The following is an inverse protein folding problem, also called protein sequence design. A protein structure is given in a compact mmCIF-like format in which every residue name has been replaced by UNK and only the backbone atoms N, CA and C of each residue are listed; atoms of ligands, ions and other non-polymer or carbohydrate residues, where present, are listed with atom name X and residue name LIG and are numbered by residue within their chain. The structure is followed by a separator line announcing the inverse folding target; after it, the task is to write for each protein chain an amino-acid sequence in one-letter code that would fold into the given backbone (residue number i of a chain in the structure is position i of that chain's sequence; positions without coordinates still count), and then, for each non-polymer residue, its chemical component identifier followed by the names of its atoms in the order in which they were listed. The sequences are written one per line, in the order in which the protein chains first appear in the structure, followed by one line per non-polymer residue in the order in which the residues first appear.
data_IF_916863552151
#
_entry.id   IF_916863552151
#
_cell.length_a   1.000
_cell.length_b   1.000
_cell.length_c   1.000
_cell.angle_alpha   90.00
_cell.angle_beta   90.00
_cell.angle_gamma   90.00
#
_symmetry.space_group_name_H-M   'P 1'
#
loop_
_entity.id
_entity.type
_entity.pdbx_description
1 polymer ?
#
# COMPACT_ATOMS: atom_id res chain seq x y z
N UNK A 1 22.54 -74.38 6.61
CA UNK A 1 21.16 -74.43 6.03
C UNK A 1 20.19 -73.14 6.38
N UNK A 2 20.58 -72.44 5.67
CA UNK A 2 21.34 -71.94 3.82
C UNK A 2 22.04 -71.07 3.47
N UNK A 3 23.13 -70.29 2.90
CA UNK A 3 23.76 -71.17 2.14
C UNK A 3 23.38 -70.43 0.86
N UNK A 4 24.78 -69.75 0.17
CA UNK A 4 24.20 -69.10 -1.28
C UNK A 4 23.22 -68.31 -1.78
N UNK A 5 23.18 -66.89 -2.57
CA UNK A 5 24.54 -66.99 -3.42
C UNK A 5 25.22 -65.21 -3.61
N UNK A 6 26.01 -64.93 -4.55
CA UNK A 6 26.39 -64.22 -4.65
C UNK A 6 27.11 -63.77 -6.00
N UNK A 7 25.85 -63.18 -7.01
CA UNK A 7 25.60 -63.32 -8.25
C UNK A 7 25.80 -61.46 -8.71
N UNK A 8 27.35 -60.96 -8.94
CA UNK A 8 27.58 -60.39 -10.48
C UNK A 8 26.27 -59.26 -10.66
N UNK A 9 27.11 -57.94 -10.39
CA UNK A 9 26.42 -56.95 -11.26
C UNK A 9 27.81 -56.13 -11.54
N UNK A 10 28.74 -56.49 -12.02
CA UNK A 10 29.94 -54.96 -12.34
C UNK A 10 28.91 -54.47 -13.96
N UNK A 11 28.69 -53.78 -13.39
CA UNK A 11 28.31 -52.54 -14.11
C UNK A 11 29.29 -51.32 -15.04
N UNK A 12 30.33 -52.33 -15.53
CA UNK A 12 30.90 -51.01 -16.83
C UNK A 12 31.11 -49.81 -16.69
N UNK A 13 31.74 -49.35 -16.37
CA UNK A 13 32.64 -47.54 -16.32
C UNK A 13 32.46 -47.48 -17.63
N UNK A 14 31.73 -46.85 -18.38
CA UNK A 14 32.38 -46.38 -19.97
C UNK A 14 33.11 -45.24 -19.78
N UNK A 15 34.44 -44.90 -19.97
CA UNK A 15 35.36 -44.34 -20.21
C UNK A 15 34.95 -43.88 -21.51
N UNK A 16 34.04 -42.49 -21.58
CA UNK A 16 33.90 -41.75 -22.76
C UNK A 16 33.32 -40.84 -22.68
N UNK A 17 33.59 -39.45 -22.58
CA UNK A 17 33.70 -38.14 -23.58
C UNK A 17 34.24 -36.95 -23.03
N UNK A 18 35.06 -36.16 -23.27
CA UNK A 18 35.45 -34.91 -22.19
C UNK A 18 34.94 -33.58 -22.64
N UNK A 19 33.05 -33.94 -23.20
CA UNK A 19 32.59 -32.91 -23.49
C UNK A 19 31.21 -32.68 -22.97
N UNK A 20 31.70 -33.13 -21.01
CA UNK A 20 31.34 -32.42 -20.07
C UNK A 20 31.67 -31.64 -18.69
N UNK A 21 32.96 -31.28 -19.57
CA UNK A 21 33.73 -30.42 -18.24
C UNK A 21 33.13 -29.12 -18.41
N UNK A 22 32.95 -28.87 -19.59
CA UNK A 22 32.64 -27.69 -19.63
C UNK A 22 31.34 -27.13 -19.42
N UNK A 23 30.70 -27.95 -19.23
CA UNK A 23 29.00 -28.00 -18.42
C UNK A 23 29.08 -27.56 -16.44
N UNK A 24 30.23 -28.08 -15.82
CA UNK A 24 30.67 -28.67 -15.22
C UNK A 24 31.17 -27.20 -14.75
N UNK A 25 32.10 -26.44 -15.05
CA UNK A 25 32.74 -25.07 -15.00
C UNK A 25 31.95 -23.85 -15.35
N UNK A 26 30.89 -24.25 -16.02
CA UNK A 26 29.49 -23.45 -16.33
C UNK A 26 28.87 -23.36 -15.02
N UNK A 27 28.37 -24.14 -14.70
CA UNK A 27 27.31 -24.77 -13.54
C UNK A 27 28.22 -24.15 -12.09
N UNK A 28 29.43 -24.22 -11.75
CA UNK A 28 30.48 -23.56 -10.87
C UNK A 28 30.45 -22.37 -11.12
N UNK A 29 30.20 -21.84 -11.87
CA UNK A 29 30.13 -20.05 -12.02
C UNK A 29 28.79 -19.65 -11.68
N UNK A 30 27.66 -20.29 -12.51
CA UNK A 30 26.51 -20.05 -11.68
C UNK A 30 26.45 -20.13 -10.23
N UNK A 31 26.85 -21.21 -9.78
CA UNK A 31 26.56 -21.32 -8.03
C UNK A 31 27.42 -20.16 -7.59
N UNK A 32 28.69 -19.92 -7.83
CA UNK A 32 29.17 -18.73 -7.24
C UNK A 32 28.98 -17.77 -7.55
N UNK A 33 28.30 -17.20 -8.75
CA UNK A 33 26.95 -15.83 -8.93
C UNK A 33 26.19 -16.13 -8.20
N UNK A 34 25.59 -16.76 -8.01
CA UNK A 34 24.16 -17.03 -7.03
C UNK A 34 24.59 -16.69 -5.34
N UNK A 35 25.98 -17.36 -4.94
CA UNK A 35 25.96 -17.29 -3.67
C UNK A 35 26.94 -15.38 -2.75
N UNK A 36 27.61 -15.07 -4.06
CA UNK A 36 27.66 -13.51 -4.05
C UNK A 36 26.73 -12.56 -3.96
N UNK A 37 25.13 -12.79 -4.43
CA UNK A 37 23.62 -12.25 -4.54
C UNK A 37 23.53 -12.49 -3.16
N UNK A 38 23.35 -13.84 -2.18
CA UNK A 38 22.96 -14.06 -1.06
C UNK A 38 23.39 -13.49 0.05
N UNK A 39 24.87 -13.39 -0.11
CA UNK A 39 25.55 -12.07 1.27
C UNK A 39 25.04 -11.10 1.47
N UNK A 40 24.76 -10.58 0.11
CA UNK A 40 25.01 -8.83 0.07
C UNK A 40 23.79 -8.52 0.29
N UNK A 41 22.76 -9.75 -0.19
CA UNK A 41 21.33 -9.89 -0.16
C UNK A 41 20.66 -8.60 1.74
N UNK A 42 21.65 -9.20 2.50
CA UNK A 42 21.33 -8.99 4.02
C UNK A 42 22.27 -7.73 4.40
N UNK A 43 22.98 -7.07 3.41
CA UNK A 43 23.71 -6.44 4.06
C UNK A 43 23.38 -4.65 4.02
N UNK A 44 23.14 -4.47 6.13
CA UNK A 44 22.71 -3.54 6.59
C UNK A 44 23.61 -2.26 5.93
N UNK A 45 23.36 -0.85 5.70
CA UNK A 45 24.33 0.06 4.98
C UNK A 45 24.84 1.02 6.47
N UNK A 46 25.77 1.25 6.41
CA UNK A 46 26.04 2.52 7.41
C UNK A 46 25.41 2.96 7.63
N UNK A 47 25.12 3.79 8.93
CA UNK A 47 24.21 4.87 9.27
C UNK A 47 24.93 5.89 8.40
N UNK A 48 23.43 7.09 8.03
CA UNK A 48 24.13 7.80 7.22
C UNK A 48 23.78 7.76 5.51
N UNK A 49 24.06 6.33 5.32
CA UNK A 49 23.90 6.31 3.50
C UNK A 49 22.59 5.40 2.84
N UNK A 50 21.51 5.63 4.08
CA UNK A 50 20.09 5.13 3.69
C UNK A 50 19.44 5.68 2.69
N UNK A 51 18.84 5.38 1.38
CA UNK A 51 18.72 5.77 0.92
C UNK A 51 17.14 5.81 0.66
N UNK A 52 16.82 7.50 0.59
CA UNK A 52 15.19 7.63 0.20
C UNK A 52 14.79 8.35 -0.78
N UNK A 53 13.54 8.05 -1.35
CA UNK A 53 13.00 7.68 -2.46
C UNK A 53 11.31 8.50 -2.24
N UNK A 54 11.25 9.61 -3.03
CA UNK A 54 9.33 10.01 -3.30
C UNK A 54 8.84 8.83 -3.92
N UNK A 55 7.66 9.16 -3.97
CA UNK A 55 6.35 8.66 -4.19
C UNK A 55 5.32 9.49 -3.86
N UNK A 56 4.71 9.53 -5.07
CA UNK A 56 2.71 10.73 -4.74
C UNK A 56 1.59 9.33 -5.44
N UNK A 57 0.88 9.31 -4.81
CA UNK A 57 -0.41 8.26 -5.24
C UNK A 57 -1.01 9.23 -5.43
N UNK A 58 -1.53 9.47 -6.70
CA UNK A 58 -3.16 10.41 -6.88
C UNK A 58 -4.26 9.72 -7.77
N UNK A 59 -5.53 10.16 -8.03
CA UNK A 59 -6.54 9.40 -9.09
C UNK A 59 -7.36 8.70 -8.17
N UNK A 60 -7.08 7.69 -7.48
CA UNK A 60 -8.21 7.56 -6.19
C UNK A 60 -9.46 8.32 -5.55
N UNK A 61 -10.36 7.45 -5.26
CA UNK A 61 -11.64 7.69 -5.08
C UNK A 61 -11.75 7.83 -3.23
N UNK A 62 -11.75 9.33 -2.84
CA UNK A 62 -11.59 9.24 -1.48
C UNK A 62 -12.85 8.19 -0.74
N UNK A 63 -12.17 7.05 0.24
CA UNK A 63 -12.87 6.08 1.21
C UNK A 63 -13.55 6.96 2.30
N UNK A 64 -14.89 6.17 2.86
CA UNK A 64 -14.93 7.04 4.63
C UNK A 64 -13.72 6.91 5.34
N UNK A 65 -12.80 5.66 5.47
CA UNK A 65 -11.81 5.41 5.99
C UNK A 65 -10.39 6.39 5.56
N UNK A 66 -10.83 7.16 5.24
CA UNK A 66 -9.31 7.94 4.75
C UNK A 66 -9.96 9.63 4.99
N UNK A 67 -11.23 9.77 5.93
CA UNK A 67 -11.59 10.87 6.83
C UNK A 67 -12.04 10.76 8.47
N UNK A 68 -11.70 11.98 8.65
CA UNK A 68 -11.83 12.03 10.21
C UNK A 68 -13.16 12.87 11.03
N UNK A 69 -13.51 12.74 11.76
CA UNK A 69 -14.81 13.60 12.15
C UNK A 69 -14.42 14.11 13.92
N UNK A 70 -14.23 14.72 14.38
CA UNK A 70 -14.24 15.36 16.18
C UNK A 70 -16.08 15.12 16.65
N UNK A 71 -17.00 14.78 15.96
CA UNK A 71 -17.99 14.19 16.22
C UNK A 71 -18.71 13.15 16.66
N UNK A 72 -18.69 12.18 18.21
CA UNK A 72 -18.78 11.28 18.61
C UNK A 72 -20.15 10.76 17.69
N UNK A 73 -21.05 11.20 17.46
CA UNK A 73 -22.83 10.76 17.15
C UNK A 73 -22.34 10.78 15.36
N UNK A 74 -21.23 10.85 14.84
CA UNK A 74 -21.45 10.61 13.65
C UNK A 74 -20.39 9.02 13.37
N UNK A 75 -19.19 9.16 14.53
CA UNK A 75 -18.34 8.29 14.55
C UNK A 75 -19.11 6.07 15.17
N UNK A 76 -20.43 7.07 15.85
CA UNK A 76 -21.41 5.82 16.50
C UNK A 76 -22.19 5.39 15.33
N UNK A 77 -22.06 6.08 14.08
CA UNK A 77 -22.95 5.98 13.07
C UNK A 77 -22.29 5.03 12.05
N UNK A 78 -21.14 5.85 11.95
CA UNK A 78 -19.98 5.68 10.73
C UNK A 78 -18.86 4.94 11.26
N UNK A 79 -19.08 3.36 11.84
CA UNK A 79 -17.65 2.97 12.79
C UNK A 79 -16.29 3.11 11.96
N UNK A 80 -16.52 2.95 10.44
CA UNK A 80 -15.37 2.92 9.62
C UNK A 80 -14.55 4.54 9.58
N UNK A 81 -15.38 5.68 10.31
CA UNK A 81 -14.99 6.96 10.14
C UNK A 81 -13.37 7.16 11.42
N UNK A 82 -12.46 7.50 10.97
CA UNK A 82 -11.42 8.20 12.27
C UNK A 82 -11.88 9.14 13.34
N UNK A 83 -11.76 9.05 14.22
CA UNK A 83 -11.60 10.36 15.19
C UNK A 83 -11.02 11.53 15.16
N UNK A 84 -9.40 11.36 14.43
CA UNK A 84 -8.32 12.16 14.40
C UNK A 84 -7.95 12.01 12.89
N UNK A 85 -7.16 13.00 12.60
CA UNK A 85 -6.44 13.08 11.13
C UNK A 85 -5.19 12.11 11.24
N UNK A 86 -4.78 12.09 12.50
CA UNK A 86 -3.37 11.08 13.10
C UNK A 86 -3.87 9.99 12.66
N UNK A 87 -5.00 9.01 13.45
CA UNK A 87 -5.57 7.89 12.72
C UNK A 87 -5.69 7.64 11.96
N UNK A 88 -6.41 8.31 11.36
CA UNK A 88 -6.01 8.29 9.18
C UNK A 88 -5.23 8.24 9.20
N UNK A 89 -3.83 8.98 9.42
CA UNK A 89 -2.17 8.52 9.20
C UNK A 89 -1.65 7.16 9.63
N UNK A 90 -1.90 6.80 10.68
CA UNK A 90 -1.84 5.03 11.25
C UNK A 90 -2.34 4.34 10.28
N UNK A 91 -3.85 4.08 10.28
CA UNK A 91 -4.53 3.61 9.46
C UNK A 91 -3.90 3.30 8.05
N UNK A 92 -3.79 4.32 7.02
CA UNK A 92 -2.67 4.51 5.89
C UNK A 92 -1.44 3.61 6.07
N UNK A 93 -0.62 4.32 7.20
CA UNK A 93 0.64 3.50 7.59
C UNK A 93 0.78 1.73 7.59
N UNK A 94 -0.39 1.22 8.24
CA UNK A 94 -0.68 0.31 8.57
C UNK A 94 -0.67 -1.25 7.11
N UNK A 95 -2.17 -0.25 6.40
CA UNK A 95 -2.39 -0.65 5.06
C UNK A 95 -0.64 -0.58 4.21
N UNK A 96 -0.07 -0.13 3.87
CA UNK A 96 1.36 -0.23 3.48
C UNK A 96 1.85 -1.06 3.56
N UNK A 97 1.99 -1.32 5.05
CA UNK A 97 2.83 -2.33 5.52
C UNK A 97 2.34 -3.55 5.38
N UNK A 98 0.87 -4.09 5.40
CA UNK A 98 0.29 -4.44 5.30
C UNK A 98 0.65 -5.40 3.81
N UNK A 99 0.40 -4.84 3.21
CA UNK A 99 0.67 -4.66 1.75
C UNK A 99 1.90 -5.26 1.52
N UNK A 100 2.74 -4.57 1.72
CA UNK A 100 4.23 -5.22 1.51
C UNK A 100 4.44 -6.48 2.18
N UNK A 101 3.94 -7.16 2.87
CA UNK A 101 4.31 -8.58 3.35
C UNK A 101 3.23 -9.59 2.32
N UNK A 102 3.02 -9.02 1.37
CA UNK A 102 2.44 -9.86 0.40
C UNK A 102 2.62 -9.38 -1.52
N UNK A 103 3.42 -8.18 -1.20
CA UNK A 103 3.48 -7.66 -2.60
C UNK A 103 4.75 -8.61 -3.22
N UNK A 104 5.56 -9.54 -3.00
CA UNK A 104 6.41 -10.12 -4.09
C UNK A 104 5.92 -11.77 -4.11
N UNK A 105 6.14 -12.21 -5.20
CA UNK A 105 6.49 -13.77 -5.53
C UNK A 105 7.50 -14.24 -6.19
N UNK A 106 8.99 -13.62 -5.48
CA UNK A 106 10.25 -14.31 -4.77
C UNK A 106 10.12 -15.05 -3.34
N UNK A 107 10.84 -15.94 -3.72
CA UNK A 107 11.40 -17.19 -2.49
C UNK A 107 11.19 -16.12 -0.76
N UNK A 108 10.03 -16.58 -0.29
CA UNK A 108 9.36 -15.68 1.03
C UNK A 108 11.04 -15.12 2.01
N UNK A 109 11.74 -15.86 2.25
CA UNK A 109 12.57 -15.83 3.15
C UNK A 109 13.86 -14.81 2.59
N UNK A 110 14.16 -14.32 1.71
CA UNK A 110 14.74 -13.42 0.83
C UNK A 110 14.33 -11.96 0.90
N UNK A 111 12.51 -12.03 0.70
CA UNK A 111 12.27 -10.85 0.89
C UNK A 111 11.84 -10.18 2.53
N UNK A 112 11.38 -11.31 3.41
CA UNK A 112 11.37 -10.51 4.73
C UNK A 112 12.70 -10.22 5.58
N UNK A 113 13.51 -10.35 5.02
CA UNK A 113 14.54 -9.62 5.30
C UNK A 113 14.70 -8.27 4.62
N UNK A 114 15.19 -8.14 3.39
CA UNK A 114 14.96 -7.01 2.95
C UNK A 114 13.60 -5.94 2.85
N UNK A 115 12.39 -6.11 3.06
CA UNK A 115 11.23 -5.60 3.73
C UNK A 115 11.47 -4.92 4.87
N UNK A 116 11.99 -6.22 6.49
CA UNK A 116 12.45 -5.23 7.39
C UNK A 116 13.49 -4.12 7.54
N UNK A 117 14.18 -4.17 6.53
CA UNK A 117 15.02 -2.68 5.99
C UNK A 117 14.56 -1.35 5.34
N UNK A 118 13.17 -2.11 5.00
CA UNK A 118 11.81 -0.90 4.33
C UNK A 118 11.15 -0.16 5.29
N UNK A 119 11.95 1.51 5.60
CA UNK A 119 11.12 2.45 6.37
C UNK A 119 9.99 3.21 5.35
N UNK A 120 9.28 2.85 5.73
CA UNK A 120 7.59 3.72 5.05
C UNK A 120 7.49 5.08 5.62
N UNK A 121 7.47 6.29 5.35
CA UNK A 121 6.36 7.69 5.73
C UNK A 121 6.08 8.18 4.77
N UNK A 122 3.96 8.16 5.17
CA UNK A 122 3.45 8.28 4.78
C UNK A 122 2.82 9.86 5.40
N UNK A 123 2.96 11.04 3.96
CA UNK A 123 2.26 12.08 4.61
C UNK A 123 0.79 12.36 3.23
N UNK A 124 -0.39 12.57 4.41
CA UNK A 124 -1.51 12.80 3.65
C UNK A 124 -1.80 13.78 4.16
N UNK A 125 -3.19 14.42 3.94
CA UNK A 125 -3.91 15.72 4.70
C UNK A 125 -5.26 15.32 4.60
N UNK A 126 -6.19 14.39 5.52
CA UNK A 126 -7.33 14.22 5.58
C UNK A 126 -8.29 15.18 5.65
N UNK A 127 -9.42 14.81 5.10
CA UNK A 127 -10.55 15.46 4.94
C UNK A 127 -10.99 15.49 6.56
N UNK A 128 -11.73 16.54 6.81
CA UNK A 128 -12.54 16.90 8.36
C UNK A 128 -13.48 16.47 7.98
N UNK A 129 -14.75 16.09 8.92
CA UNK A 129 -16.49 15.66 8.40
C UNK A 129 -16.72 16.83 9.42
N UNK A 130 -17.00 18.14 9.62
CA UNK A 130 -17.27 18.65 10.40
C UNK A 130 -18.77 18.74 10.40
N UNK A 131 -19.50 18.36 11.68
CA UNK A 131 -21.09 18.63 12.12
C UNK A 131 -21.10 19.77 12.69
N UNK A 132 -22.13 20.16 12.70
CA UNK A 132 -22.65 21.51 12.69
C UNK A 132 -24.54 21.44 13.51
N UNK A 133 -25.12 21.47 14.26
CA UNK A 133 -26.26 21.76 14.82
C UNK A 133 -27.17 22.20 14.45
N UNK A 134 -28.19 22.40 13.31
CA UNK A 134 -29.27 23.49 12.92
C UNK A 134 -30.22 23.77 14.12
N UNK A 135 -30.18 25.48 14.15
CA UNK A 135 -31.01 25.95 14.92
C UNK A 135 -32.36 26.41 14.32
N UNK A 136 -33.67 25.39 15.06
CA UNK A 136 -34.46 25.47 13.52
C UNK A 136 -35.62 26.37 13.32
N UNK A 137 -35.24 27.77 14.20
CA UNK A 137 -36.37 28.72 14.42
C UNK A 137 -35.88 30.00 13.60
N UNK A 138 -35.30 30.18 12.48
CA UNK A 138 -35.25 31.74 11.95
C UNK A 138 -35.34 31.18 10.49
N UNK A 139 -35.79 32.05 9.47
CA UNK A 139 -36.38 32.32 8.27
C UNK A 139 -35.04 32.51 8.11
N UNK A 140 -35.00 32.55 6.61
CA UNK A 140 -33.58 32.65 5.33
C UNK A 140 -33.43 33.77 5.48
N UNK A 141 -32.27 34.42 5.63
CA UNK A 141 -31.46 35.23 4.60
C UNK A 141 -29.86 34.89 5.16
N UNK A 142 -29.23 35.75 4.13
CA UNK A 142 -28.48 34.21 3.19
C UNK A 142 -26.19 34.47 4.09
N UNK A 143 -26.77 33.68 5.27
CA UNK A 143 -25.76 33.55 5.90
C UNK A 143 -24.98 31.87 6.50
N UNK A 144 -24.45 31.62 5.96
CA UNK A 144 -23.76 30.24 6.48
C UNK A 144 -24.07 28.85 6.81
N UNK A 145 -24.50 28.02 6.33
CA UNK A 145 -24.81 26.54 6.11
C UNK A 145 -23.90 25.64 5.83
N UNK A 146 -23.05 24.93 7.51
CA UNK A 146 -22.34 23.85 7.05
C UNK A 146 -22.23 22.86 7.98
N UNK A 147 -23.17 21.61 7.09
CA UNK A 147 -22.58 20.19 7.42
C UNK A 147 -22.12 19.59 6.57
N UNK A 148 -20.75 18.64 6.84
CA UNK A 148 -20.48 17.74 5.74
C UNK A 148 -20.05 16.69 6.08
N UNK A 149 -19.74 15.42 5.36
CA UNK A 149 -19.48 15.46 3.79
C UNK A 149 -20.70 14.39 3.19
N UNK A 150 -21.26 14.97 2.10
CA UNK A 150 -20.99 13.97 1.48
C UNK A 150 -20.96 14.40 0.06
N UNK A 151 -20.03 13.25 -0.74
CA UNK A 151 -19.66 13.60 -2.04
C UNK A 151 -19.33 12.83 -2.96
N UNK A 152 -20.09 12.87 -4.73
CA UNK A 152 -20.54 11.82 -5.68
C UNK A 152 -20.11 12.92 -6.56
N UNK A 153 -18.89 12.54 -7.32
CA UNK A 153 -18.32 11.07 -7.69
C UNK A 153 -16.65 11.25 -7.24
N UNK A 154 -16.55 11.08 -6.16
CA UNK A 154 -14.85 11.38 -6.51
C UNK A 154 -14.38 11.14 -4.71
N UNK A 155 -15.18 9.81 -3.53
CA UNK A 155 -16.12 10.11 -2.97
C UNK A 155 -16.54 9.07 -2.18
N UNK A 156 -16.56 10.35 -0.98
CA UNK A 156 -17.32 10.06 0.35
C UNK A 156 -18.68 10.38 0.10
N UNK A 157 -19.51 9.17 0.03
CA UNK A 157 -20.71 9.28 -0.49
C UNK A 157 -22.14 9.39 1.00
N UNK A 158 -21.85 9.77 2.01
CA UNK A 158 -22.39 10.51 2.80
C UNK A 158 -22.18 10.56 4.38
N UNK A 159 -22.21 11.93 5.03
CA UNK A 159 -22.65 11.70 6.28
C UNK A 159 -23.37 13.40 6.29
N UNK A 160 -24.64 13.17 7.60
CA UNK A 160 -25.62 14.22 7.53
C UNK A 160 -26.53 13.92 8.24
N UNK A 161 -26.76 14.63 9.65
CA UNK A 161 -27.80 14.63 10.71
C UNK A 161 -28.26 15.77 11.17
N UNK A 162 -29.55 15.90 10.43
CA UNK A 162 -30.68 17.08 10.99
C UNK A 162 -31.33 15.93 11.82
N UNK A 163 -31.54 16.49 13.24
CA UNK A 163 -32.85 16.17 13.84
C UNK A 163 -32.73 16.99 15.36
N UNK A 164 -33.77 17.74 15.03
CA UNK A 164 -35.15 18.03 16.04
C UNK A 164 -36.21 18.47 15.68
N UNK A 165 -36.46 18.57 14.63
CA UNK A 165 -38.25 18.44 14.07
C UNK A 165 -38.06 17.25 12.76
N UNK A 166 -39.32 16.67 13.37
CA UNK A 166 -39.30 15.16 12.82
C UNK A 166 -39.91 14.92 11.49
N UNK A 167 -39.02 14.11 10.86
CA UNK A 167 -38.86 14.10 9.43
C UNK A 167 -37.54 14.76 8.35
N UNK A 168 -37.18 15.46 8.91
CA UNK A 168 -35.24 16.06 7.75
C UNK A 168 -34.57 15.16 7.50
N UNK A 169 -34.88 14.13 6.33
CA UNK A 169 -34.08 13.43 6.50
C UNK A 169 -33.18 14.62 4.93
N UNK A 170 -31.91 14.53 5.07
CA UNK A 170 -30.77 15.58 4.17
C UNK A 170 -31.45 15.74 2.68
N UNK A 171 -31.94 16.15 2.35
CA UNK A 171 -32.70 16.00 0.92
C UNK A 171 -31.76 16.98 0.53
N UNK A 172 -30.59 16.63 -0.02
CA UNK A 172 -29.89 17.10 -1.12
C UNK A 172 -30.71 17.32 -2.36
N UNK A 173 -31.00 18.67 -2.44
CA UNK A 173 -31.26 19.23 -3.74
C UNK A 173 -30.66 18.71 -5.25
N UNK A 174 -30.84 18.04 -6.01
CA UNK A 174 -30.25 17.68 -7.64
C UNK A 174 -29.67 19.05 -8.08
N UNK A 175 -29.87 20.51 -7.64
CA UNK A 175 -29.76 21.16 -8.14
C UNK A 175 -28.36 21.72 -7.10
N UNK A 176 -27.69 21.56 -6.31
CA UNK A 176 -27.05 21.39 -5.10
C UNK A 176 -25.37 21.11 -5.80
N UNK A 177 -24.99 22.23 -6.63
CA UNK A 177 -23.34 21.73 -7.21
C UNK A 177 -22.56 21.31 -6.28
N UNK A 178 -22.68 19.71 -6.01
CA UNK A 178 -21.40 19.39 -4.91
C UNK A 178 -19.54 19.57 -6.36
N UNK A 179 -19.49 20.47 -5.31
CA UNK A 179 -17.88 20.82 -5.70
C UNK A 179 -16.80 19.80 -5.74
N UNK A 180 -16.40 19.83 -6.92
CA UNK A 180 -14.75 18.70 -7.18
C UNK A 180 -14.50 18.91 -5.55
N UNK A 181 -14.14 17.75 -5.35
CA UNK A 181 -12.90 17.84 -3.76
C UNK A 181 -11.53 18.28 -4.17
N UNK A 182 -11.27 18.94 -3.60
CA UNK A 182 -10.21 19.73 -3.98
C UNK A 182 -8.58 18.40 -3.97
N UNK A 183 -7.45 18.58 -4.92
CA UNK A 183 -6.92 17.39 -5.32
C UNK A 183 -5.80 16.94 -4.18
N UNK A 184 -5.78 17.98 -3.03
CA UNK A 184 -4.61 17.95 -2.00
C UNK A 184 -5.37 17.06 -1.04
N UNK A 185 -6.88 16.42 -1.13
CA UNK A 185 -7.27 15.28 -0.47
C UNK A 185 -7.35 14.44 -1.57
N UNK A 186 -7.08 14.37 -2.31
CA UNK A 186 -6.88 13.03 -3.37
C UNK A 186 -5.61 12.85 -3.75
N UNK A 187 -4.18 12.85 -2.95
CA UNK A 187 -3.02 13.07 -3.29
C UNK A 187 -2.49 12.46 -2.23
N UNK A 188 -2.30 11.53 -1.76
CA UNK A 188 -0.98 10.64 -0.82
C UNK A 188 0.41 10.79 -1.45
N UNK A 189 1.33 11.40 -0.30
CA UNK A 189 2.67 11.38 -0.96
C UNK A 189 3.65 10.75 0.29
N UNK A 190 4.73 10.55 0.02
CA UNK A 190 5.59 9.54 0.92
C UNK A 190 6.67 9.54 0.64
N UNK A 191 7.89 8.69 1.38
CA UNK A 191 9.19 8.59 1.49
C UNK A 191 9.26 7.09 1.51
N UNK A 192 10.09 6.11 1.12
CA UNK A 192 10.29 5.14 0.87
C UNK A 192 11.94 5.02 1.44
N UNK A 193 12.31 5.08 2.30
CA UNK A 193 13.35 4.62 3.06
C UNK A 193 13.91 3.51 3.20
N UNK A 194 15.18 3.44 2.81
CA UNK A 194 15.52 1.61 2.88
C UNK A 194 17.42 2.02 2.65
N UNK A 195 17.96 0.77 3.91
CA UNK A 195 19.39 0.46 4.46
C UNK A 195 19.72 -0.55 4.01
N UNK A 196 19.14 -1.09 2.96
CA UNK A 196 19.34 -2.49 2.17
C UNK A 196 20.32 -1.81 0.82
N UNK A 197 21.83 -2.89 0.79
CA UNK A 197 22.34 -1.86 -0.27
C UNK A 197 21.98 -2.20 -1.45
N UNK A 198 21.49 -3.31 -1.62
CA UNK A 198 20.91 -3.72 -3.20
C UNK A 198 19.59 -2.17 -3.34
N UNK A 199 18.89 -2.24 -2.58
CA UNK A 199 17.91 -1.26 -3.12
C UNK A 199 18.31 0.17 -2.98
N UNK A 200 19.42 0.07 -2.60
CA UNK A 200 20.25 1.71 -2.24
C UNK A 200 20.70 1.98 -3.68
N UNK A 201 20.81 0.92 -4.57
CA UNK A 201 21.53 1.39 -6.22
C UNK A 201 20.29 0.97 -7.20
N UNK A 202 19.14 0.45 -7.12
CA UNK A 202 17.69 0.62 -7.72
C UNK A 202 17.59 1.83 -8.30
N UNK A 203 17.63 1.68 -9.90
CA UNK A 203 17.20 2.59 -10.63
C UNK A 203 15.41 2.98 -10.64
N UNK A 204 15.15 4.19 -11.10
CA UNK A 204 13.39 4.88 -10.87
C UNK A 204 12.66 4.05 -11.20
N UNK A 205 12.58 3.20 -12.42
CA UNK A 205 12.14 2.22 -12.65
C UNK A 205 11.97 0.96 -11.96
N UNK A 206 12.94 0.35 -11.63
CA UNK A 206 12.48 -0.58 -10.50
C UNK A 206 11.67 -0.10 -9.29
N UNK A 207 11.71 0.80 -8.66
CA UNK A 207 11.50 1.50 -7.23
C UNK A 207 10.14 1.53 -8.01
N UNK A 208 9.45 2.04 -9.37
CA UNK A 208 8.47 2.47 -9.96
C UNK A 208 7.91 0.75 -10.06
N UNK A 209 8.09 -0.08 -10.21
CA UNK A 209 7.64 -1.13 -10.43
C UNK A 209 7.29 -1.58 -8.84
N UNK A 210 7.85 -1.57 -8.07
CA UNK A 210 7.77 -1.77 -6.51
C UNK A 210 6.29 -0.69 -6.26
N UNK A 211 5.95 0.33 -6.50
CA UNK A 211 5.00 1.14 -5.74
C UNK A 211 3.90 1.02 -7.54
N UNK A 212 3.87 0.43 -8.19
CA UNK A 212 3.10 -0.02 -9.36
C UNK A 212 2.29 -1.22 -8.85
N UNK A 213 3.12 -2.39 -8.17
CA UNK A 213 2.93 -3.51 -8.06
C UNK A 213 2.11 -3.18 -6.40
N UNK A 214 2.38 -2.68 -5.62
CA UNK A 214 1.67 -1.71 -4.55
C UNK A 214 0.53 -1.49 -4.67
N UNK A 215 0.32 -0.69 -5.55
CA UNK A 215 -1.21 0.03 -6.06
C UNK A 215 -1.86 -1.18 -6.58
N UNK A 216 -1.21 -2.13 -7.27
CA UNK A 216 -1.91 -3.38 -8.00
C UNK A 216 -2.80 -4.02 -6.68
N UNK A 217 -2.37 -3.94 -5.87
CA UNK A 217 -2.65 -5.11 -4.57
C UNK A 217 -3.47 -4.19 -3.85
N UNK A 218 -4.03 -2.82 -4.02
CA UNK A 218 -4.55 -1.97 -3.04
C UNK A 218 -5.67 -1.97 -3.55
N UNK A 219 -5.64 -2.02 -5.68
CA UNK A 219 -6.75 -2.01 -6.52
C UNK A 219 -7.48 -3.20 -6.47
N UNK A 220 -6.57 -4.43 -6.19
CA UNK A 220 -7.51 -5.32 -5.86
C UNK A 220 -7.90 -6.19 -4.37
N UNK A 221 -7.47 -5.24 -3.26
CA UNK A 221 -7.73 -5.67 -1.72
C UNK A 221 -9.36 -5.03 -1.86
N UNK A 222 -9.53 -4.98 -0.39
CA UNK A 222 -10.36 -4.64 0.37
C UNK A 222 -10.82 -2.74 0.16
N UNK A 223 -9.84 -2.57 -0.38
CA UNK A 223 -10.09 -1.28 -1.14
C UNK A 223 -9.97 -0.95 -2.22
N UNK A 224 -10.26 -1.76 -3.19
CA UNK A 224 -10.41 -2.06 -4.54
C UNK A 224 -11.15 -0.98 -5.08
N UNK A 225 -12.26 -0.62 -4.69
CA UNK A 225 -13.38 0.15 -5.33
C UNK A 225 -13.06 1.44 -5.01
N UNK A 226 -12.05 1.93 -4.44
CA UNK A 226 -11.40 3.48 -4.30
C UNK A 226 -10.04 3.19 -5.44
N UNK A 227 -9.04 2.72 -5.17
CA UNK A 227 -8.28 2.70 -5.92
C UNK A 227 -7.76 1.96 -7.32
N UNK A 228 -8.85 1.61 -7.79
CA UNK A 228 -9.27 0.99 -9.14
C UNK A 228 -8.32 1.99 -10.14
N UNK A 229 -8.82 3.59 -10.10
CA UNK A 229 -8.33 4.42 -10.62
C UNK A 229 -7.27 5.16 -10.21
N UNK A 230 -6.60 4.90 -9.06
CA UNK A 230 -5.06 5.08 -8.46
C UNK A 230 -4.03 4.93 -9.20
N UNK A 231 -2.71 5.59 -9.53
CA UNK A 231 -1.59 5.68 -9.81
C UNK A 231 -0.55 6.00 -8.82
N UNK A 232 0.45 5.66 -9.21
CA UNK A 232 1.38 6.20 -8.44
C UNK A 232 2.49 6.55 -9.29
N UNK A 233 3.71 7.85 -8.59
CA UNK A 233 4.45 8.29 -9.37
C UNK A 233 6.07 8.10 -8.41
N UNK A 234 6.85 7.74 -8.93
CA UNK A 234 8.43 7.89 -8.29
C UNK A 234 8.49 9.45 -8.06
N UNK A 235 9.18 9.93 -6.96
CA UNK A 235 10.03 11.38 -7.28
C UNK A 235 11.35 11.42 -7.21
#
# INVERSE_FOLDING_TARGET
MVESEFETRSKKLEVSSPKNMDRLATDFLAIQMLTIGTVLGCGVMPPGLARTVGFDVTSFTLPVSMVYTGNPTITARFPSIHTTSGAVQAFLTRIVMQTQGRVVLLPDVIISAILDQLSVRISYNPLECKAIQANPTMMFDHAKVDPHCIVVRNAVTGLCLMSSVRGAMCQLSPTMNIGALASTHKSISGTLTTTNVIMAFWSREMWQSVVDRAMEILASGQLGLYFYTAFATVT
#
